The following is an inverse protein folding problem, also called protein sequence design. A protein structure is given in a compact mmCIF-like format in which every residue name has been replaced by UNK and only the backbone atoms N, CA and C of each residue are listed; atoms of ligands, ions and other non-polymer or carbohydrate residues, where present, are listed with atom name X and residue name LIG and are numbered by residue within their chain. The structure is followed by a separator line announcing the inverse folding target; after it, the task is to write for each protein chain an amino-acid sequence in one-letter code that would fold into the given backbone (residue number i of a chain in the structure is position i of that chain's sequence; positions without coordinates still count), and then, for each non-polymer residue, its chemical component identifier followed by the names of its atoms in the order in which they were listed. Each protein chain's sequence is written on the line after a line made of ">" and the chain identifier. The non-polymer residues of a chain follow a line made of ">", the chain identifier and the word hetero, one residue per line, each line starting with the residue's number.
data_IF_772325897183
#
_entry.id   IF_772325897183
#
_cell.length_a   1.000
_cell.length_b   1.000
_cell.length_c   1.000
_cell.angle_alpha   90.00
_cell.angle_beta   90.00
_cell.angle_gamma   90.00
#
_symmetry.space_group_name_H-M   'P 1'
#
loop_
_entity.id
_entity.type
_entity.pdbx_description
1 polymer ?
#
# COMPACT_ATOMS: atom_id res chain seq x y z
N UNK A 1 12.49 -0.54 11.35
CA UNK A 1 12.83 -1.26 10.07
C UNK A 1 11.06 -1.44 9.48
N UNK A 2 11.30 -0.71 7.70
CA UNK A 2 9.75 -0.61 7.00
C UNK A 2 10.35 -1.71 6.28
N UNK A 3 8.87 -1.91 5.49
CA UNK A 3 9.19 -3.23 4.54
C UNK A 3 8.55 -2.43 3.35
N UNK A 4 9.05 -2.51 2.14
CA UNK A 4 8.27 -2.19 1.03
C UNK A 4 7.49 -3.28 0.43
N UNK A 5 6.05 -3.16 0.58
CA UNK A 5 5.23 -4.58 0.10
C UNK A 5 5.50 -4.68 -1.20
N UNK A 6 5.46 -3.53 -2.40
CA UNK A 6 5.74 -3.38 -3.75
C UNK A 6 6.88 -2.23 -4.02
N UNK A 7 8.23 -3.17 -3.81
CA UNK A 7 9.18 -2.25 -4.25
C UNK A 7 9.58 -2.27 -6.25
N UNK A 8 8.64 -3.27 -6.54
CA UNK A 8 9.00 -3.06 -8.21
C UNK A 8 7.72 -2.40 -8.75
N UNK A 9 6.39 -2.21 -8.28
CA UNK A 9 5.45 -1.57 -8.88
C UNK A 9 4.98 0.03 -8.08
N UNK A 10 4.78 0.80 -9.83
CA UNK A 10 4.47 2.21 -9.33
C UNK A 10 2.84 2.21 -8.91
N UNK A 11 3.01 2.44 -7.68
CA UNK A 11 1.57 2.05 -7.07
C UNK A 11 0.52 3.23 -7.41
N UNK A 12 1.28 4.67 -7.54
CA UNK A 12 0.75 5.69 -7.63
C UNK A 12 0.10 6.11 -9.50
N UNK A 13 1.27 5.43 -10.18
CA UNK A 13 0.88 5.42 -11.87
C UNK A 13 -0.39 4.20 -11.97
N UNK A 14 -0.64 3.26 -11.30
CA UNK A 14 -1.41 2.27 -11.51
C UNK A 14 -2.66 2.44 -10.66
N UNK A 15 -2.82 2.99 -9.59
CA UNK A 15 -3.72 3.81 -9.52
C UNK A 15 -4.23 4.61 -9.92
N UNK A 16 -3.75 5.38 -10.47
CA UNK A 16 -4.61 6.49 -11.67
C UNK A 16 -4.97 5.72 -12.90
N UNK A 17 -4.63 4.77 -13.18
CA UNK A 17 -4.28 3.88 -14.51
C UNK A 17 -5.68 3.13 -14.46
N UNK A 18 -6.04 2.81 -13.35
CA UNK A 18 -7.02 1.58 -12.61
C UNK A 18 -8.28 2.75 -12.69
N UNK A 19 -8.03 3.79 -11.82
CA UNK A 19 -8.85 4.93 -11.98
C UNK A 19 -9.51 5.28 -13.21
N UNK A 20 -9.05 4.98 -14.33
CA UNK A 20 -9.36 5.70 -15.57
C UNK A 20 -9.89 4.15 -16.43
N UNK A 21 -9.32 3.26 -16.18
CA UNK A 21 -9.92 2.37 -16.94
C UNK A 21 -11.19 1.66 -16.24
N UNK A 22 -10.97 1.83 -14.61
CA UNK A 22 -12.00 1.30 -13.80
C UNK A 22 -12.54 2.06 -12.43
N UNK A 23 -13.00 2.66 -13.22
CA UNK A 23 -13.28 4.44 -11.76
C UNK A 23 -14.24 3.58 -10.71
N UNK A 24 -14.88 2.62 -11.12
CA UNK A 24 -16.09 2.12 -10.17
C UNK A 24 -15.55 0.47 -9.91
N UNK A 25 -14.21 0.30 -9.31
CA UNK A 25 -13.71 -0.64 -9.54
C UNK A 25 -13.01 -0.21 -7.67
N UNK A 26 -13.35 -1.18 -6.50
CA UNK A 26 -12.76 -0.75 -5.02
C UNK A 26 -11.33 -1.24 -5.10
N UNK A 27 -10.95 -0.08 -4.62
CA UNK A 27 -9.37 0.06 -4.08
C UNK A 27 -8.88 -1.36 -3.87
N UNK A 28 -9.12 -2.54 -2.45
CA UNK A 28 -8.93 -3.12 -2.11
C UNK A 28 -8.93 -4.65 -3.51
N UNK A 29 -10.00 -4.45 -4.32
CA UNK A 29 -9.94 -5.54 -5.49
C UNK A 29 -8.62 -4.92 -6.35
N UNK A 30 -8.58 -3.90 -6.41
CA UNK A 30 -7.20 -3.18 -7.09
C UNK A 30 -6.07 -3.97 -6.42
N UNK A 31 -6.18 -3.45 -5.76
CA UNK A 31 -4.90 -3.95 -4.19
C UNK A 31 -4.33 -5.51 -4.55
N UNK A 32 -5.87 -6.18 -4.61
CA UNK A 32 -5.56 -7.63 -4.72
C UNK A 32 -4.92 -8.19 -6.02
N UNK A 33 -4.70 -7.78 -7.03
CA UNK A 33 -4.47 -8.26 -8.35
C UNK A 33 -2.96 -7.97 -8.34
N UNK A 34 -2.15 -7.14 -7.33
CA UNK A 34 -0.60 -7.09 -7.00
C UNK A 34 -0.27 -7.56 -5.45
N UNK A 35 -1.21 -7.94 -4.47
CA UNK A 35 -0.99 -8.23 -3.57
C UNK A 35 -1.51 -9.51 -3.09
N UNK A 36 -1.28 -10.28 -1.83
CA UNK A 36 -2.24 -11.06 -1.49
C UNK A 36 -3.54 -10.64 -0.76
N UNK A 37 -4.70 -11.31 -1.04
CA UNK A 37 -5.69 -11.09 -0.75
C UNK A 37 -5.84 -10.79 1.08
N UNK A 38 -5.37 -11.70 1.60
CA UNK A 38 -4.79 -11.74 2.97
C UNK A 38 -4.79 -10.79 3.57
N UNK A 39 -3.48 -9.69 3.09
CA UNK A 39 -2.61 -9.18 3.40
C UNK A 39 -3.78 -7.14 2.87
N UNK A 40 -4.53 -7.61 1.78
CA UNK A 40 -5.26 -6.19 1.78
C UNK A 40 -6.82 -6.25 2.80
N UNK A 41 -7.11 -7.71 3.34
CA UNK A 41 -8.04 -7.64 4.11
C UNK A 41 -7.62 -7.10 5.55
N UNK A 42 -6.48 -7.88 6.00
CA UNK A 42 -6.03 -7.13 7.21
C UNK A 42 -5.74 -5.37 7.11
N UNK A 43 -5.13 -4.91 6.17
CA UNK A 43 -5.02 -3.74 6.05
C UNK A 43 -6.40 -2.70 6.15
N UNK A 44 -7.77 -3.51 5.47
CA UNK A 44 -8.97 -3.07 5.78
C UNK A 44 -9.23 -3.12 7.54
N UNK A 45 -8.84 -4.13 7.71
CA UNK A 45 -8.95 -4.01 9.10
C UNK A 45 -8.62 -3.22 9.87
N UNK A 46 -7.40 -3.11 9.70
CA UNK A 46 -6.68 -2.36 10.17
C UNK A 46 -6.86 -0.58 9.75
N UNK A 47 -7.40 -0.32 9.36
CA UNK A 47 -8.24 1.13 8.83
C UNK A 47 -7.59 1.82 7.96
N UNK A 48 -6.41 1.01 7.35
CA UNK A 48 -4.97 1.65 6.79
C UNK A 48 -5.40 1.77 5.21
N UNK A 49 -6.51 0.52 5.13
CA UNK A 49 -7.05 0.74 3.55
C UNK A 49 -8.44 1.33 4.00
N UNK A 50 -8.68 1.79 3.13
CA UNK A 50 -10.14 3.33 3.23
C UNK A 50 -10.73 2.25 2.16
N UNK A 51 -12.40 2.01 2.40
CA UNK A 51 -13.55 1.27 1.57
C UNK A 51 -13.75 2.71 0.63
N UNK A 52 -13.03 2.61 -0.42
CA UNK A 52 -13.40 3.64 -1.45
C UNK A 52 -13.60 3.00 -2.88
N UNK A 53 -14.31 2.87 -3.59
CA UNK A 53 -13.83 3.48 -4.87
C UNK A 53 -12.75 3.97 -5.73
N UNK A 54 -11.98 3.53 -6.51
CA UNK A 54 -10.82 4.35 -7.52
C UNK A 54 -10.80 5.95 -7.79
N UNK A 55 -12.70 6.05 -8.04
CA UNK A 55 -12.88 7.27 -7.87
C UNK A 55 -13.46 8.31 -7.26
N UNK A 56 -13.44 7.85 -5.88
CA UNK A 56 -13.61 8.17 -4.70
C UNK A 56 -12.08 8.44 -3.76
N UNK A 57 -11.04 7.61 -4.38
CA UNK A 57 -9.73 8.04 -3.49
C UNK A 57 -9.60 9.32 -3.67
N UNK A 58 -9.86 9.96 -2.88
CA UNK A 58 -8.75 11.77 -3.00
C UNK A 58 -7.28 11.39 -3.01
N UNK A 59 -6.79 12.10 -3.62
CA UNK A 59 -4.89 12.13 -3.88
C UNK A 59 -4.33 12.17 -2.05
N UNK A 60 -4.93 12.81 -1.54
CA UNK A 60 -4.20 12.71 0.04
C UNK A 60 -4.63 11.12 0.41
N UNK A 61 -5.33 10.50 0.45
CA UNK A 61 -5.99 8.97 0.74
C UNK A 61 -5.07 8.19 0.09
N UNK A 62 -4.69 8.32 -0.89
CA UNK A 62 -4.12 7.55 -2.32
C UNK A 62 -2.36 7.71 -1.79
N UNK A 63 -2.03 9.18 -1.57
CA UNK A 63 -0.13 8.81 -0.97
C UNK A 63 -0.62 8.59 0.40
N UNK A 64 -1.54 8.57 1.48
CA UNK A 64 -1.21 7.91 2.61
C UNK A 64 -1.18 6.29 2.16
N UNK A 65 -1.85 6.04 1.36
CA UNK A 65 -1.90 4.51 1.50
C UNK A 65 -1.02 4.19 0.71
N UNK A 66 0.03 4.50 -0.22
CA UNK A 66 1.06 4.29 -0.86
C UNK A 66 2.03 4.18 0.30
N UNK A 67 2.43 5.17 0.97
CA UNK A 67 3.24 5.73 2.22
C UNK A 67 3.20 4.66 3.24
N UNK A 68 2.12 4.27 3.30
CA UNK A 68 1.55 3.34 4.40
C UNK A 68 2.07 1.65 3.92
N UNK A 69 2.25 1.73 2.32
CA UNK A 69 2.64 0.13 1.76
C UNK A 69 3.94 0.10 1.53
N UNK A 70 4.37 1.32 1.34
CA UNK A 70 6.38 1.35 1.34
C UNK A 70 7.13 1.38 2.15
N UNK A 71 6.33 2.09 3.79
CA UNK A 71 7.34 2.26 5.14
C UNK A 71 6.15 0.99 5.69
N UNK A 72 5.71 0.08 5.04
CA UNK A 72 4.89 -0.84 6.10
C UNK A 72 5.37 -1.45 7.34
N UNK A 73 5.61 -0.74 8.56
CA UNK A 73 5.62 -1.13 10.23
C UNK A 73 5.00 -2.40 10.08
N UNK A 74 5.49 -4.18 10.66
CA UNK A 74 4.42 -4.98 11.29
C UNK A 74 4.79 -4.57 12.78
N UNK A 75 3.59 -4.01 13.08
CA UNK A 75 3.41 -4.17 14.44
C UNK A 75 2.92 -5.59 15.09
N UNK A 76 4.03 -6.15 16.18
CA UNK A 76 4.20 -7.28 16.58
C UNK A 76 2.44 -6.87 17.49
N UNK A 77 1.67 -6.99 17.40
CA UNK A 77 0.45 -6.80 18.47
C UNK A 77 -0.44 -8.03 17.86
N UNK A 78 0.31 -9.21 18.22
CA UNK A 78 -1.00 -10.40 18.35
C UNK A 78 -1.26 -10.45 16.59
N UNK A 79 -0.66 -11.78 16.02
CA UNK A 79 -1.43 -12.68 15.42
C UNK A 79 -0.52 -13.71 15.74
N UNK A 80 -0.98 -14.79 16.43
CA UNK A 80 0.07 -16.39 16.43
C UNK A 80 -0.16 -17.09 14.85
N UNK A 81 0.02 -16.58 13.48
CA UNK A 81 -0.49 -17.00 12.59
C UNK A 81 0.21 -16.90 11.42
N UNK A 82 1.66 -16.55 11.59
CA UNK A 82 2.26 -15.86 10.56
C UNK A 82 3.71 -17.21 10.44
N UNK A 83 3.30 -18.28 10.47
CA UNK A 83 4.49 -19.41 10.45
C UNK A 83 4.61 -19.60 8.63
N UNK A 84 5.61 -19.05 8.35
CA UNK A 84 6.14 -19.61 6.80
C UNK A 84 6.47 -17.92 6.26
N UNK A 85 6.87 -17.17 6.84
CA UNK A 85 7.75 -16.15 6.02
C UNK A 85 8.73 -16.93 5.51
N UNK A 86 8.73 -17.60 5.18
CA UNK A 86 10.32 -18.42 4.64
C UNK A 86 10.74 -17.55 3.13
N UNK A 87 11.20 -16.37 3.82
CA UNK A 87 12.44 -14.90 3.46
C UNK A 87 12.73 -15.49 2.16
N UNK A 88 12.37 -14.94 0.92
CA UNK A 88 12.70 -14.48 -0.55
C UNK A 88 12.14 -13.24 0.01
N UNK A 89 12.45 -12.15 0.66
CA UNK A 89 12.15 -10.76 0.78
C UNK A 89 13.66 -10.42 1.14
N UNK A 90 14.54 -10.22 -0.39
CA UNK A 90 15.84 -9.60 -0.84
C UNK A 90 15.30 -8.14 -0.47
N UNK A 91 16.36 -7.72 -0.37
CA UNK A 91 16.50 -6.29 -0.75
C UNK A 91 16.16 -5.53 0.14
N UNK A 92 16.76 -5.29 1.39
CA UNK A 92 16.10 -3.64 2.37
C UNK A 92 17.21 -2.82 1.42
N UNK A 93 17.43 -2.52 0.23
CA UNK A 93 18.06 -1.48 0.04
C UNK A 93 17.40 0.02 -0.02
N UNK A 94 17.20 0.90 1.24
CA UNK A 94 17.02 2.03 1.05
C UNK A 94 17.62 3.00 -0.19
N UNK A 95 17.16 3.26 -0.74
CA UNK A 95 17.37 4.77 -1.31
C UNK A 95 16.80 4.92 -2.30
N UNK A 96 16.22 6.57 -2.52
CA UNK A 96 15.70 7.49 -3.51
C UNK A 96 14.03 7.35 -3.18
N UNK A 97 13.07 8.16 -2.94
CA UNK A 97 13.01 9.75 -2.90
C UNK A 97 12.39 10.47 -2.02
N UNK A 98 13.23 11.21 -0.99
CA UNK A 98 13.25 12.92 -1.62
C UNK A 98 12.19 13.52 -1.20
N UNK A 99 11.71 14.43 -0.22
CA UNK A 99 11.34 15.71 -0.05
C UNK A 99 10.32 15.89 -0.84
N UNK A 100 8.88 16.05 -0.57
CA UNK A 100 8.55 17.26 -0.81
C UNK A 100 7.23 17.62 0.58
N UNK A 101 7.85 18.10 1.59
CA UNK A 101 6.90 19.00 2.41
C UNK A 101 7.69 20.82 1.25
N UNK A 102 6.46 21.17 0.60
CA UNK A 102 6.84 22.52 0.46
C UNK A 102 5.24 23.10 1.19
N UNK A 103 5.83 23.73 2.44
CA UNK A 103 4.62 24.08 2.94
C UNK A 103 5.08 24.64 4.36
N UNK A 104 5.67 26.18 3.97
CA UNK A 104 5.39 26.93 5.22
C UNK A 104 6.65 28.34 4.99
N UNK A 105 6.29 29.43 4.29
CA UNK A 105 7.20 30.63 5.13
C UNK A 105 8.55 30.99 3.90
#
# INVERSE_FOLDING_TARGET
>A
MSINLLPTLDLVGFLNEQRQAHPNQSLKNTLALHLPKRLVELLQELGQLPEATLKQLTPTQQTALVDSLQDWRVQPNGTEGYRTAEVTLGGVDTKELSSKNHGGE
#
